data_IF_465138721782
#
_entry.id   IF_465138721782
#
_cell.length_a   1.000
_cell.length_b   1.000
_cell.length_c   1.000
_cell.angle_alpha   90.00
_cell.angle_beta   90.00
_cell.angle_gamma   90.00
#
_symmetry.space_group_name_H-M   'P 1'
#
loop_
_entity.id
_entity.type
_entity.pdbx_description
1 polymer ?
#
# COMPACT_ATOMS: atom_id res chain seq x y z
N UNK A 1 24.18 -8.24 21.51
CA UNK A 1 23.79 -7.12 21.12
C UNK A 1 23.85 -6.85 19.15
N UNK A 2 24.83 -7.45 18.51
CA UNK A 2 24.10 -7.10 17.06
C UNK A 2 23.03 -7.49 16.79
N UNK A 3 22.68 -8.84 17.13
CA UNK A 3 21.40 -9.60 16.85
C UNK A 3 20.03 -8.47 17.08
N UNK A 4 20.35 -8.00 18.29
CA UNK A 4 18.79 -7.19 19.11
C UNK A 4 19.33 -6.12 18.57
N UNK A 5 20.41 -5.65 17.89
CA UNK A 5 20.35 -4.16 17.31
C UNK A 5 19.83 -4.26 16.12
N UNK A 6 20.32 -5.41 15.20
CA UNK A 6 19.43 -5.48 13.96
C UNK A 6 17.81 -5.38 13.80
N UNK A 7 17.44 -5.94 14.66
CA UNK A 7 16.21 -6.50 15.02
C UNK A 7 15.13 -5.31 15.47
N UNK A 8 15.60 -4.31 15.98
CA UNK A 8 15.32 -2.71 16.63
C UNK A 8 15.49 -1.95 15.43
N UNK A 9 16.58 -1.64 14.95
CA UNK A 9 16.90 -0.50 14.00
C UNK A 9 16.20 -0.53 13.18
N UNK A 10 16.27 -1.85 12.13
CA UNK A 10 15.88 -2.29 10.82
C UNK A 10 14.19 -2.05 10.88
N UNK A 11 13.65 -2.44 11.17
CA UNK A 11 12.07 -2.53 11.27
C UNK A 11 11.79 -0.78 11.31
N UNK A 12 12.63 0.19 12.66
CA UNK A 12 12.59 1.39 12.25
C UNK A 12 12.52 2.23 10.45
N UNK A 13 14.53 1.92 10.61
CA UNK A 13 14.52 2.13 9.16
C UNK A 13 13.63 1.83 8.24
N UNK A 14 12.98 0.88 7.92
CA UNK A 14 12.18 0.37 6.82
C UNK A 14 10.58 0.71 6.89
N UNK A 15 10.49 1.72 8.34
CA UNK A 15 9.28 2.43 8.30
C UNK A 15 9.10 3.81 7.60
N UNK A 16 10.55 4.15 7.36
CA UNK A 16 11.23 5.38 7.42
C UNK A 16 11.18 5.36 5.41
N UNK A 17 10.93 4.41 4.95
CA UNK A 17 10.84 3.91 3.67
C UNK A 17 9.75 4.77 2.88
N UNK A 18 8.30 3.91 3.37
CA UNK A 18 7.24 4.90 2.98
C UNK A 18 7.05 6.41 3.42
N UNK A 19 7.83 6.69 4.31
CA UNK A 19 7.37 7.97 4.34
C UNK A 19 8.35 9.00 3.45
N UNK A 20 9.64 8.33 3.20
CA UNK A 20 10.64 9.38 2.12
C UNK A 20 10.11 8.93 0.46
N UNK A 21 9.21 7.69 0.23
CA UNK A 21 8.40 7.36 -0.89
C UNK A 21 7.61 8.21 -1.12
N UNK A 22 6.67 8.92 -0.22
CA UNK A 22 5.41 9.87 0.02
C UNK A 22 5.90 10.95 -0.14
N UNK A 23 7.06 11.86 0.43
CA UNK A 23 7.38 13.12 0.01
C UNK A 23 8.76 12.79 -1.08
N UNK A 24 9.29 12.04 -1.61
CA UNK A 24 9.59 12.12 -3.02
C UNK A 24 8.46 12.19 -4.41
N UNK A 25 7.35 11.71 -4.38
CA UNK A 25 5.96 11.85 -4.76
C UNK A 25 5.81 12.69 -5.03
N UNK A 26 5.76 14.04 -3.98
CA UNK A 26 5.28 15.01 -3.75
C UNK A 26 6.19 16.07 -4.06
N UNK A 27 7.92 15.82 -4.11
CA UNK A 27 8.60 16.92 -4.64
C UNK A 27 8.65 16.71 -6.06
N UNK A 28 8.44 15.20 -6.54
CA UNK A 28 8.71 15.07 -7.94
C UNK A 28 7.58 15.79 -8.71
N UNK A 29 6.42 16.28 -8.15
CA UNK A 29 5.27 16.98 -8.70
C UNK A 29 6.23 18.26 -8.81
N UNK A 30 5.72 19.35 -10.46
CA UNK A 30 6.50 20.55 -10.64
C UNK A 30 5.83 21.16 -10.07
N UNK A 31 6.70 22.53 -9.91
CA UNK A 31 6.12 23.17 -8.27
C UNK A 31 5.01 24.09 -8.67
N UNK A 32 4.81 24.46 -10.12
CA UNK A 32 3.29 25.26 -10.51
C UNK A 32 1.94 24.41 -9.88
N UNK A 33 2.35 22.65 -10.55
CA UNK A 33 0.82 22.09 -10.12
C UNK A 33 1.10 21.79 -8.95
N UNK A 34 2.16 21.78 -8.48
CA UNK A 34 1.61 21.26 -7.01
C UNK A 34 1.09 22.87 -6.06
N UNK A 35 1.28 23.99 -6.68
CA UNK A 35 1.16 25.41 -5.82
C UNK A 35 -0.52 25.03 -6.50
N UNK A 36 -1.25 24.97 -7.42
CA UNK A 36 -2.32 24.82 -8.25
C UNK A 36 -3.38 23.46 -7.61
N UNK A 37 -2.98 22.44 -6.75
CA UNK A 37 -3.38 21.60 -6.40
C UNK A 37 -3.83 21.93 -4.94
N UNK A 38 -2.45 22.53 -4.42
CA UNK A 38 -3.01 23.13 -2.84
C UNK A 38 -4.13 24.02 -2.75
N UNK A 39 -4.07 25.29 -3.30
CA UNK A 39 -5.17 26.43 -3.71
C UNK A 39 -6.18 25.33 -3.80
N UNK A 40 -6.24 24.67 -4.65
CA UNK A 40 -7.59 23.89 -4.80
C UNK A 40 -7.72 22.98 -4.23
N UNK A 41 -7.17 21.81 -3.34
CA UNK A 41 -7.46 21.31 -2.47
C UNK A 41 -8.31 21.84 -1.05
N UNK A 42 -8.14 23.52 -0.94
CA UNK A 42 -9.14 23.97 0.42
C UNK A 42 -10.56 24.17 0.11
N UNK A 43 -10.68 23.62 -1.81
CA UNK A 43 -11.98 24.75 -2.14
C UNK A 43 -12.63 23.12 -2.40
N UNK A 44 -12.08 21.72 -2.44
CA UNK A 44 -12.98 20.58 -2.64
C UNK A 44 -12.86 19.70 -1.62
N UNK A 45 -14.04 19.58 -1.16
CA UNK A 45 -14.67 18.61 -0.24
C UNK A 45 -14.22 17.44 -0.21
N UNK A 46 -14.48 16.65 -1.79
CA UNK A 46 -14.36 15.40 -2.28
C UNK A 46 -12.68 14.88 -2.13
N UNK A 47 -11.73 16.10 -2.28
CA UNK A 47 -10.40 15.89 -2.14
C UNK A 47 -9.88 15.70 -0.54
N UNK A 48 -10.67 16.23 0.26
CA UNK A 48 -10.08 16.43 1.82
C UNK A 48 -10.89 14.71 2.45
N UNK A 49 -12.14 14.34 2.05
CA UNK A 49 -12.99 12.83 2.17
C UNK A 49 -11.76 11.92 1.23
N UNK A 50 -11.10 12.23 0.54
CA UNK A 50 -10.08 10.85 -0.17
C UNK A 50 -8.60 11.23 0.54
N UNK A 51 -8.08 12.01 0.52
CA UNK A 51 -6.64 12.34 1.94
C UNK A 51 -6.91 11.85 2.71
N UNK A 52 -8.16 12.44 3.67
CA UNK A 52 -8.69 12.22 4.76
C UNK A 52 -8.41 10.57 5.42
N UNK A 53 -9.45 9.50 4.85
CA UNK A 53 -9.48 8.84 4.63
C UNK A 53 -8.10 7.91 4.55
N UNK A 54 -7.33 7.91 3.34
CA UNK A 54 -5.86 7.99 2.95
C UNK A 54 -4.93 8.08 3.84
N UNK A 55 -4.79 9.07 4.70
CA UNK A 55 -4.18 9.27 5.64
C UNK A 55 -4.17 8.69 7.19
N UNK A 56 -5.67 8.53 7.23
CA UNK A 56 -6.47 7.26 8.49
C UNK A 56 -5.71 6.07 7.80
N UNK A 57 -6.16 5.62 6.79
CA UNK A 57 -5.22 4.21 6.14
C UNK A 57 -3.74 4.31 6.80
N UNK A 58 -3.26 5.08 5.78
CA UNK A 58 -1.59 5.14 5.90
C UNK A 58 -1.32 4.92 7.89
N UNK A 59 -1.77 5.84 8.30
CA UNK A 59 -1.07 5.34 10.04
C UNK A 59 -1.45 4.68 10.34
N UNK A 60 -2.60 3.90 9.98
CA UNK A 60 -2.99 2.38 10.57
C UNK A 60 -2.24 1.43 9.94
N UNK A 61 -1.79 1.24 8.94
CA UNK A 61 -0.96 0.63 7.95
C UNK A 61 0.41 0.55 8.45
N UNK A 62 1.14 2.16 8.41
CA UNK A 62 2.06 2.14 9.69
C UNK A 62 2.47 1.53 10.51
N UNK A 63 1.62 1.61 11.97
CA UNK A 63 1.70 0.78 13.17
C UNK A 63 1.35 -0.23 12.92
N UNK A 64 0.54 -1.12 11.53
CA UNK A 64 0.81 -2.61 11.85
C UNK A 64 2.12 -2.94 11.29
N UNK A 65 2.70 -2.28 10.36
CA UNK A 65 3.71 -2.51 9.54
C UNK A 65 4.89 -2.81 10.68
N UNK A 66 5.00 -1.71 11.99
CA UNK A 66 6.03 -1.51 13.22
C UNK A 66 5.82 -2.76 13.78
N UNK A 67 4.51 -3.10 14.07
CA UNK A 67 3.87 -4.50 15.21
C UNK A 67 4.57 -5.81 14.11
N UNK A 68 4.15 -5.78 12.61
CA UNK A 68 4.93 -6.99 11.82
C UNK A 68 6.06 -6.80 11.83
N UNK A 69 7.06 -6.05 11.94
CA UNK A 69 8.34 -6.54 11.51
C UNK A 69 9.17 -6.83 13.21
N UNK A 70 8.19 -6.26 14.26
CA UNK A 70 8.97 -6.69 15.15
C UNK A 70 8.78 -8.48 15.86
N UNK A 71 10.27 -8.53 16.37
CA UNK A 71 10.65 -10.51 16.18
C UNK A 71 10.13 -10.65 17.57
N UNK A 72 9.46 -11.49 17.52
CA UNK A 72 8.76 -12.05 18.90
C UNK A 72 9.03 -13.54 19.51
N UNK A 73 10.34 -13.84 19.90
CA UNK A 73 10.33 -14.98 20.34
C UNK A 73 10.83 -16.01 19.01
N UNK A 74 9.62 -16.80 18.49
CA UNK A 74 10.19 -17.79 17.70
C UNK A 74 10.16 -17.52 15.87
N UNK A 75 9.52 -16.45 15.92
CA UNK A 75 9.22 -16.19 14.77
C UNK A 75 8.19 -14.17 14.68
N UNK A 76 7.80 -14.19 13.06
CA UNK A 76 7.46 -13.16 12.70
C UNK A 76 5.77 -13.62 13.28
N UNK A 77 4.64 -12.77 13.81
CA UNK A 77 3.31 -12.41 14.08
C UNK A 77 2.53 -12.52 12.65
N UNK A 78 1.69 -13.40 12.32
CA UNK A 78 1.15 -13.48 11.00
C UNK A 78 -0.22 -12.87 11.09
N UNK A 79 -0.84 -12.58 12.19
CA UNK A 79 -1.85 -12.45 12.75
C UNK A 79 -1.80 -10.30 11.86
N UNK A 80 -0.78 -10.03 11.80
CA UNK A 80 -0.72 -8.75 10.75
C UNK A 80 -0.65 -8.69 9.41
N UNK A 81 -0.37 -9.80 9.21
CA UNK A 81 -0.36 -10.10 7.74
C UNK A 81 -1.76 -10.33 6.55
N UNK A 82 -2.46 -10.60 7.42
CA UNK A 82 -3.99 -10.73 7.09
C UNK A 82 -4.28 -9.13 6.92
N UNK A 83 -4.31 -8.70 8.08
CA UNK A 83 -4.47 -7.32 8.85
C UNK A 83 -4.36 -6.26 7.44
N UNK A 84 -2.74 -6.42 7.49
CA UNK A 84 -2.08 -5.49 5.95
C UNK A 84 -2.28 -5.76 4.62
N UNK A 85 -2.74 -7.05 4.84
CA UNK A 85 -3.28 -7.31 3.33
C UNK A 85 -4.21 -7.21 3.19
N UNK A 86 -5.21 -6.82 3.82
CA UNK A 86 -6.86 -6.23 3.72
C UNK A 86 -6.70 -4.82 3.29
N UNK A 87 -6.16 -4.10 3.98
CA UNK A 87 -5.68 -2.48 4.47
C UNK A 87 -4.83 -2.42 2.91
N UNK A 88 -4.06 -2.96 2.37
CA UNK A 88 -3.44 -2.65 1.16
C UNK A 88 -4.80 -3.13 -0.12
N UNK A 89 -5.34 -4.19 -0.27
CA UNK A 89 -6.46 -3.91 -1.14
C UNK A 89 -7.39 -3.19 -0.69
N UNK A 90 -7.61 -2.31 0.43
CA UNK A 90 -8.75 -1.40 0.59
C UNK A 90 -8.10 0.26 0.07
N UNK A 91 -6.79 -0.05 -0.16
CA UNK A 91 -5.82 1.29 -1.19
C UNK A 91 -6.29 0.93 -2.76
N UNK A 92 -6.42 0.05 -3.18
CA UNK A 92 -7.05 -0.02 -4.48
C UNK A 92 -8.08 0.50 -5.18
N UNK A 93 -9.02 1.10 -3.93
CA UNK A 93 -10.72 1.54 -3.89
C UNK A 93 -9.94 3.23 -3.88
N UNK A 94 -9.19 3.77 -3.68
CA UNK A 94 -8.67 4.99 -3.94
C UNK A 94 -8.67 6.08 -5.39
N UNK A 95 -8.47 4.96 -6.03
CA UNK A 95 -8.32 4.90 -7.53
C UNK A 95 -9.99 5.67 -8.01
N UNK A 96 -10.44 4.57 -7.28
CA UNK A 96 -12.09 4.40 -7.83
C UNK A 96 -12.68 5.63 -7.26
N UNK A 97 -12.81 5.90 -6.08
CA UNK A 97 -12.84 6.92 -5.57
C UNK A 97 -12.41 8.61 -6.01
N UNK A 98 -11.30 8.84 -6.54
CA UNK A 98 -10.98 9.81 -8.04
C UNK A 98 -11.63 9.81 -8.43
N UNK A 99 -11.97 8.68 -9.67
CA UNK A 99 -12.72 8.71 -10.42
C UNK A 99 -14.26 8.66 -10.43
N UNK A 100 -14.83 8.63 -9.33
CA UNK A 100 -16.02 9.34 -8.96
C UNK A 100 -16.13 10.94 -8.60
N UNK A 101 -14.79 10.86 -7.96
CA UNK A 101 -14.95 12.37 -7.67
C UNK A 101 -14.97 13.24 -9.04
N UNK A 102 -14.19 12.65 -10.24
CA UNK A 102 -14.28 13.28 -11.22
C UNK A 102 -15.41 12.93 -12.37
N UNK A 103 -16.49 11.92 -11.70
CA UNK A 103 -17.48 11.99 -12.32
C UNK A 103 -18.50 13.53 -12.07
N UNK A 104 -18.40 13.31 -10.64
CA UNK A 104 -19.14 14.16 -9.39
C UNK A 104 -18.92 15.45 -10.39
N UNK A 105 -17.82 15.84 -10.27
CA UNK A 105 -17.41 17.39 -10.90
C UNK A 105 -17.74 17.74 -12.13
N UNK A 106 -17.69 16.65 -13.04
CA UNK A 106 -18.21 17.01 -14.16
C UNK A 106 -19.79 17.13 -14.22
N UNK A 107 -20.52 15.97 -13.79
CA UNK A 107 -22.01 16.44 -13.59
C UNK A 107 -22.61 17.68 -12.79
N UNK A 108 -21.71 18.21 -11.83
CA UNK A 108 -21.68 19.35 -11.44
C UNK A 108 -21.41 20.43 -12.25
N UNK A 109 -19.92 20.37 -13.10
CA UNK A 109 -20.04 21.78 -14.25
C UNK A 109 -21.49 21.77 -15.17
N UNK A 110 -21.50 20.89 -15.48
CA UNK A 110 -22.56 20.84 -16.59
C UNK A 110 -23.90 20.95 -15.76
N UNK A 111 -23.98 20.66 -14.75
CA UNK A 111 -25.64 21.79 -14.27
C UNK A 111 -25.68 23.02 -13.59
N UNK A 112 -24.28 23.67 -13.59
CA UNK A 112 -24.09 25.11 -13.49
C UNK A 112 -23.64 25.88 -14.96
N UNK A 113 -23.96 25.33 -15.81
CA UNK A 113 -23.70 25.96 -17.27
C UNK A 113 -24.73 26.49 -17.43
N UNK A 114 -25.29 27.47 -17.54
CA UNK A 114 -26.42 27.91 -18.06
C UNK A 114 -26.27 29.10 -18.82
N UNK A 115 -26.08 28.85 -20.32
CA UNK A 115 -25.96 29.39 -21.79
C UNK A 115 -24.89 29.63 -22.37
N UNK A 116 -24.02 30.66 -23.44
CA UNK A 116 -22.76 30.35 -23.78
C UNK A 116 -21.61 30.83 -22.67
N UNK A 117 -20.63 29.54 -22.27
CA UNK A 117 -19.55 29.82 -21.14
C UNK A 117 -18.71 30.19 -22.18
N UNK A 118 -17.56 30.88 -21.39
CA UNK A 118 -16.27 31.18 -22.19
C UNK A 118 -15.44 30.49 -21.73
N UNK A 119 -14.45 29.35 -22.17
CA UNK A 119 -13.24 28.60 -22.15
C UNK A 119 -12.95 28.61 -21.08
N UNK A 120 -12.46 29.53 -20.20
CA UNK A 120 -11.46 29.81 -19.19
C UNK A 120 -12.43 29.60 -17.98
N UNK A 121 -13.49 30.17 -18.00
CA UNK A 121 -14.84 29.07 -17.21
C UNK A 121 -15.18 27.56 -16.84
N UNK A 122 -15.15 26.72 -18.47
CA UNK A 122 -15.22 25.59 -18.16
C UNK A 122 -13.79 24.87 -17.63
N UNK A 123 -12.76 25.39 -18.24
CA UNK A 123 -11.99 25.00 -17.28
C UNK A 123 -11.47 25.25 -16.28
N UNK A 124 -12.20 26.56 -15.58
CA UNK A 124 -12.24 26.27 -13.70
C UNK A 124 -13.07 25.61 -13.77
N UNK A 125 -14.00 25.26 -13.80
CA UNK A 125 -15.30 24.32 -13.61
C UNK A 125 -14.92 22.82 -13.82
N UNK A 126 -14.14 21.94 -14.56
CA UNK A 126 -13.11 20.81 -14.52
C UNK A 126 -11.78 21.02 -13.38
N UNK A 127 -11.77 21.91 -12.61
CA UNK A 127 -10.50 21.54 -12.27
C UNK A 127 -10.60 20.85 -11.02
N UNK A 128 -11.82 20.79 -10.52
CA UNK A 128 -12.29 20.05 -8.66
C UNK A 128 -12.31 18.04 -9.35
N UNK A 129 -12.16 18.41 -11.11
CA UNK A 129 -12.92 16.80 -11.60
C UNK A 129 -11.31 16.09 -11.20
N UNK A 130 -10.23 16.76 -11.50
CA UNK A 130 -8.76 16.51 -12.18
C UNK A 130 -8.13 16.16 -10.88
N UNK A 131 -8.34 16.98 -9.85
CA UNK A 131 -7.98 17.21 -8.44
C UNK A 131 -8.54 15.79 -7.75
N UNK A 132 -9.51 15.60 -7.94
CA UNK A 132 -9.95 14.55 -6.76
C UNK A 132 -9.14 13.20 -7.76
N UNK A 133 -9.05 12.79 -9.23
CA UNK A 133 -8.40 11.58 -9.70
C UNK A 133 -7.10 11.50 -8.68
N UNK A 134 -6.31 12.85 -9.27
CA UNK A 134 -4.89 13.24 -8.90
C UNK A 134 -5.00 12.86 -7.05
N UNK A 135 -5.86 13.36 -6.22
CA UNK A 135 -5.58 12.42 -4.68
C UNK A 135 -6.36 11.31 -4.65
N UNK A 136 -6.87 10.58 -5.43
CA UNK A 136 -6.79 9.23 -5.32
C UNK A 136 -5.57 8.00 -5.95
N UNK A 137 -5.47 8.48 -6.84
CA UNK A 137 -3.90 8.36 -7.33
C UNK A 137 -2.47 8.43 -6.17
N UNK A 138 -2.70 9.75 -5.90
CA UNK A 138 -2.10 9.81 -4.68
C UNK A 138 -1.85 8.59 -3.47
N UNK A 139 -3.35 9.30 -2.49
CA UNK A 139 -3.13 7.93 -1.50
C UNK A 139 -3.26 6.20 -2.21
N UNK A 140 -3.96 5.71 -3.11
CA UNK A 140 -3.22 3.98 -3.40
C UNK A 140 -1.75 4.00 -3.71
N UNK A 141 -1.09 5.03 -3.60
CA UNK A 141 0.49 5.28 -4.31
C UNK A 141 1.22 4.22 -3.04
N UNK A 142 1.06 5.76 -2.00
CA UNK A 142 1.61 5.71 -1.06
C UNK A 142 1.04 4.32 0.01
N UNK A 143 0.23 4.25 -0.02
CA UNK A 143 -0.63 3.16 0.82
C UNK A 143 -0.32 1.70 0.70
N UNK A 144 0.36 1.44 -0.76
CA UNK A 144 0.86 0.31 -1.10
C UNK A 144 2.47 0.45 -0.24
N UNK A 145 2.97 1.12 -0.56
CA UNK A 145 4.22 0.98 0.21
C UNK A 145 4.73 0.23 1.84
N UNK A 146 3.63 0.65 2.52
CA UNK A 146 3.84 -0.28 4.12
C UNK A 146 3.97 -1.58 4.17
N UNK A 147 2.86 -2.16 2.92
CA UNK A 147 2.82 -3.83 2.91
C UNK A 147 4.03 -4.53 2.62
N UNK A 148 4.51 -3.52 0.92
CA UNK A 148 5.70 -4.01 0.41
C UNK A 148 6.72 -3.82 1.23
N UNK A 149 7.27 -3.09 2.39
CA UNK A 149 8.03 -2.95 3.04
C UNK A 149 8.34 -4.19 4.20
N UNK A 150 6.68 -4.69 4.53
CA UNK A 150 6.80 -5.71 5.65
C UNK A 150 7.35 -7.13 4.64
N UNK A 151 6.80 -6.87 3.22
CA UNK A 151 7.29 -8.14 2.63
C UNK A 151 8.85 -8.30 2.38
N UNK A 152 9.03 -7.53 1.99
CA UNK A 152 10.97 -7.03 1.77
C UNK A 152 11.53 -7.27 3.46
N UNK A 153 10.98 -6.24 4.12
CA UNK A 153 11.64 -6.53 5.06
C UNK A 153 12.12 -7.88 5.91
N UNK A 154 11.04 -8.49 5.76
CA UNK A 154 11.03 -9.62 6.56
C UNK A 154 11.81 -10.38 5.75
N UNK A 155 12.09 -10.63 4.62
CA UNK A 155 13.06 -11.59 3.85
C UNK A 155 14.15 -11.10 4.28
N UNK A 156 14.52 -9.64 4.45
CA UNK A 156 15.97 -9.01 4.73
C UNK A 156 16.20 -9.56 5.85
N UNK A 157 14.94 -9.74 6.65
CA UNK A 157 15.61 -9.54 8.26
C UNK A 157 16.31 -11.34 8.43
N UNK A 158 15.07 -12.53 7.93
CA UNK A 158 15.53 -13.56 8.05
C UNK A 158 16.35 -13.98 7.36
N UNK A 159 17.29 -13.01 6.06
CA UNK A 159 18.84 -13.72 5.22
C UNK A 159 19.56 -12.94 6.19
N UNK A 160 19.50 -12.02 6.63
CA UNK A 160 20.64 -11.29 7.77
C UNK A 160 20.63 -11.79 9.18
N UNK A 161 19.29 -12.77 9.58
CA UNK A 161 19.49 -13.06 10.86
C UNK A 161 19.69 -14.45 10.86
N UNK A 162 19.92 -15.16 10.05
CA UNK A 162 20.84 -16.73 9.32
C UNK A 162 19.30 -17.72 9.54
N UNK A 163 18.22 -17.42 9.12
CA UNK A 163 17.01 -18.17 9.58
C UNK A 163 16.69 -19.09 8.10
N UNK A 164 17.38 -18.90 7.20
CA UNK A 164 17.66 -19.74 5.69
C UNK A 164 18.03 -21.29 6.07
N UNK A 165 18.30 -21.85 7.09
CA UNK A 165 19.03 -23.40 7.82
C UNK A 165 18.31 -23.95 7.66
N UNK A 166 16.60 -24.05 7.88
CA UNK A 166 15.62 -24.60 8.12
C UNK A 166 14.75 -24.90 6.80
N UNK A 167 14.40 -24.22 5.81
CA UNK A 167 13.67 -24.60 4.93
C UNK A 167 14.11 -25.44 4.01
N UNK A 168 15.90 -25.62 3.81
CA UNK A 168 16.08 -26.27 2.97
C UNK A 168 16.13 -28.30 3.74
N UNK A 169 15.79 -28.77 5.24
CA UNK A 169 16.06 -29.73 5.52
C UNK A 169 14.36 -30.39 5.67
N UNK A 170 13.48 -29.93 4.98
CA UNK A 170 11.99 -30.32 4.63
C UNK A 170 11.99 -30.56 3.46
N UNK A 171 12.83 -31.03 2.57
CA UNK A 171 12.22 -32.03 1.13
C UNK A 171 11.78 -33.26 2.15
N UNK A 172 10.78 -33.64 1.81
CA UNK A 172 9.80 -34.96 2.05
C UNK A 172 11.11 -36.10 1.43
N UNK A 173 11.43 -36.93 2.71
CA UNK A 173 12.39 -38.18 2.11
C UNK A 173 11.31 -38.52 0.95
N UNK A 174 11.61 -38.98 -0.01
CA UNK A 174 10.97 -39.51 -1.39
C UNK A 174 10.58 -40.63 -0.47
N UNK A 175 9.29 -40.70 -0.87
CA UNK A 175 8.13 -41.82 -0.62
C UNK A 175 8.80 -42.74 -0.98
N UNK A 176 9.67 -43.76 -0.32
CA UNK A 176 10.13 -45.19 -1.43
C UNK A 176 8.92 -45.87 -1.90
N UNK A 177 9.40 -45.80 -3.04
CA UNK A 177 8.24 -47.01 -3.84
C UNK A 177 8.36 -48.59 -3.38
N UNK A 178 7.79 -48.79 -2.27
CA UNK A 178 7.56 -50.00 -1.82
C UNK A 178 6.95 -50.93 -2.97
N UNK A 179 6.93 -52.07 -3.93
CA UNK A 179 6.68 -52.66 -4.57
C UNK A 179 5.99 -53.72 -3.96
N UNK A 180 4.66 -53.66 -4.17
CA UNK A 180 3.61 -54.60 -3.99
C UNK A 180 4.45 -55.76 -4.28
N UNK A 181 4.50 -56.56 -2.98
CA UNK A 181 5.55 -58.56 -2.76
C UNK A 181 3.63 -59.03 -3.22
N UNK A 182 4.10 -59.23 -4.68
CA UNK A 182 3.01 -60.24 -5.49
C UNK A 182 2.71 -61.23 -4.33
N UNK A 183 1.97 -61.84 -3.64
CA UNK A 183 1.73 -62.86 -2.97
C UNK A 183 1.26 -64.42 -3.72
N UNK A 184 2.00 -65.74 -3.51
CA UNK A 184 1.71 -66.27 -4.79
C UNK A 184 0.47 -67.26 -3.91
N UNK A 185 -0.04 -67.19 -4.78
CA UNK A 185 -1.31 -68.38 -4.62
C UNK A 185 -0.87 -69.61 -4.03
N UNK A 186 -1.24 -69.95 -2.55
CA UNK A 186 -0.99 -71.78 -2.66
C UNK A 186 -2.44 -72.24 -2.68
N UNK A 187 -2.21 -73.79 -3.03
CA UNK A 187 -3.73 -74.75 -3.46
C UNK A 187 -4.54 -74.68 -2.76
#
# INVERSE_FOLDING_TARGET
MRRTAIQVVLPILFCVVPLLGAALIVVALPGLAREYYLQRLWSSPMDWLILGLGLVLFVVQMILTLLALQWRGAGFDERYDRWLSNLAQAAEWFPMLGLLGTVAGILQTFGNISGPTPPETIIRLYAPAITATGSGLFMALINILPTWVVLVGRELILTLGGGQASADSELPAETGYYPERIRPDRP
#
